data_IF_539782873458
#
_entry.id   IF_539782873458
#
_cell.length_a   1.000
_cell.length_b   1.000
_cell.length_c   1.000
_cell.angle_alpha   90.00
_cell.angle_beta   90.00
_cell.angle_gamma   90.00
#
_symmetry.space_group_name_H-M   'P 1'
#
loop_
_entity.id
_entity.type
_entity.pdbx_description
1 polymer ?
#
# COMPACT_ATOMS: atom_id res chain seq x y z
N UNK A 1 -10.75 4.74 7.81
CA UNK A 1 -10.35 3.47 8.19
C UNK A 1 -9.05 3.45 8.01
N UNK A 2 -8.46 3.19 9.58
CA UNK A 2 -7.67 2.73 10.54
C UNK A 2 -6.64 1.93 10.41
N UNK A 3 -7.07 0.85 9.72
CA UNK A 3 -6.69 -0.11 9.78
C UNK A 3 -5.22 -0.64 8.78
N UNK A 4 -4.69 0.30 8.39
CA UNK A 4 -3.74 0.32 7.21
C UNK A 4 -2.65 1.34 7.93
N UNK A 5 -2.96 2.04 8.93
CA UNK A 5 -1.99 3.18 9.52
C UNK A 5 -0.82 2.17 10.76
N UNK A 6 -0.16 2.42 10.66
CA UNK A 6 0.96 2.03 11.90
C UNK A 6 0.90 2.28 13.07
N UNK A 7 0.78 1.50 13.93
CA UNK A 7 -0.22 0.98 15.26
C UNK A 7 -0.33 2.41 16.11
N UNK A 8 0.92 3.54 16.54
CA UNK A 8 1.09 4.64 17.27
C UNK A 8 0.33 5.45 16.68
N UNK A 9 0.25 5.81 15.70
CA UNK A 9 -1.13 6.78 14.54
C UNK A 9 -2.54 5.94 15.05
N UNK A 10 -2.42 5.26 14.65
CA UNK A 10 -3.93 4.30 14.30
C UNK A 10 -4.58 4.26 15.69
N UNK A 11 -3.96 4.24 17.12
CA UNK A 11 -4.33 4.21 18.89
C UNK A 11 -4.70 5.73 18.69
N UNK A 12 -3.64 6.55 17.43
CA UNK A 12 -4.02 7.98 18.69
C UNK A 12 -5.39 8.28 18.00
N UNK A 13 -5.61 8.06 16.64
CA UNK A 13 -6.52 8.23 16.12
C UNK A 13 -8.10 7.74 16.50
N UNK A 14 -7.78 6.39 16.98
CA UNK A 14 -8.89 5.31 17.65
C UNK A 14 -9.26 5.98 18.53
N UNK A 15 -8.62 6.53 19.53
CA UNK A 15 -8.63 7.72 20.99
C UNK A 15 -9.47 8.92 20.32
N UNK A 16 -9.56 9.22 19.29
CA UNK A 16 -10.12 10.66 19.00
C UNK A 16 -8.91 11.69 19.34
N UNK A 17 -7.58 11.51 19.65
CA UNK A 17 -7.01 12.48 19.15
C UNK A 17 -6.26 12.64 18.14
N UNK A 18 -5.91 14.31 17.63
CA UNK A 18 -5.45 14.57 16.26
C UNK A 18 -3.97 14.11 16.64
N UNK A 19 -3.33 13.91 15.46
CA UNK A 19 -1.98 13.48 14.67
C UNK A 19 -1.62 14.48 13.83
N UNK A 20 -0.59 15.19 14.43
CA UNK A 20 0.41 16.47 13.99
C UNK A 20 0.90 15.76 12.71
N UNK A 21 1.18 16.47 11.44
CA UNK A 21 1.69 15.86 10.79
C UNK A 21 3.12 15.53 10.58
N UNK A 22 3.78 14.75 10.20
CA UNK A 22 5.24 14.23 10.21
C UNK A 22 5.96 14.13 9.40
N UNK A 23 7.28 15.45 9.26
CA UNK A 23 8.20 15.24 7.79
C UNK A 23 8.85 14.38 8.49
N UNK A 24 10.24 14.12 7.11
CA UNK A 24 11.01 12.83 6.92
C UNK A 24 11.90 13.01 6.49
N UNK A 25 13.46 13.56 6.87
CA UNK A 25 14.56 14.17 6.07
C UNK A 25 14.78 13.07 4.93
N UNK A 26 14.80 11.98 4.87
CA UNK A 26 14.97 10.76 3.22
C UNK A 26 13.80 9.86 3.96
N UNK A 27 13.51 9.51 2.54
CA UNK A 27 12.36 8.53 2.30
C UNK A 27 13.01 7.85 0.76
N UNK A 28 12.63 6.57 0.75
CA UNK A 28 12.30 6.20 -0.88
C UNK A 28 11.21 5.71 -0.82
N UNK A 29 9.98 6.24 -2.04
CA UNK A 29 9.12 5.71 -2.63
C UNK A 29 9.09 4.87 -3.55
N UNK A 30 8.68 3.84 -4.14
CA UNK A 30 8.26 3.01 -4.85
C UNK A 30 6.70 3.31 -5.50
N UNK A 31 6.51 3.51 -6.75
CA UNK A 31 5.25 3.16 -7.85
C UNK A 31 5.73 2.20 -8.61
N UNK A 32 4.63 1.08 -8.71
CA UNK A 32 4.77 0.02 -9.47
C UNK A 32 3.16 0.05 -9.86
N UNK A 33 2.99 0.37 -11.39
CA UNK A 33 1.94 0.08 -11.94
C UNK A 33 1.64 -1.03 -12.98
N UNK A 34 0.12 -1.66 -12.96
CA UNK A 34 -0.02 -3.09 -14.12
C UNK A 34 0.13 -2.43 -15.46
N UNK A 35 1.44 -2.63 -16.61
CA UNK A 35 1.02 -2.81 -17.66
C UNK A 35 -0.01 -3.45 -18.32
N UNK A 36 -0.81 -2.27 -19.27
CA UNK A 36 -2.22 -2.67 -20.15
C UNK A 36 -3.09 -3.21 -18.99
N UNK A 37 -3.11 -2.94 -17.97
CA UNK A 37 -4.38 -3.09 -16.99
C UNK A 37 -5.64 -3.18 -17.34
N UNK A 38 -6.08 -1.99 -18.54
CA UNK A 38 -7.47 -1.54 -18.72
C UNK A 38 -7.63 -2.46 -19.98
N UNK A 39 -6.48 -2.88 -20.46
CA UNK A 39 -7.15 -3.48 -21.85
C UNK A 39 -7.42 -5.67 -20.95
N UNK A 40 -6.53 -5.53 -19.67
CA UNK A 40 -6.99 -6.74 -19.53
C UNK A 40 -8.12 -6.83 -18.22
N UNK A 41 -8.35 -5.56 -17.56
CA UNK A 41 -9.88 -5.47 -17.09
C UNK A 41 -10.80 -5.67 -17.94
N UNK A 42 -10.56 -5.31 -18.99
CA UNK A 42 -11.73 -4.99 -19.92
C UNK A 42 -12.08 -6.40 -20.71
N UNK A 43 -11.11 -7.33 -20.98
CA UNK A 43 -11.08 -8.53 -21.16
C UNK A 43 -11.66 -9.80 -20.02
N UNK A 44 -11.05 -9.89 -18.47
CA UNK A 44 -11.67 -10.26 -17.33
C UNK A 44 -12.77 -10.00 -17.21
N UNK A 45 -13.09 -11.04 -16.62
CA UNK A 45 -14.37 -11.46 -15.94
C UNK A 45 -14.00 -10.66 -14.13
N UNK A 46 -14.94 -9.84 -13.18
CA UNK A 46 -14.63 -9.61 -12.25
C UNK A 46 -13.93 -10.51 -11.28
N UNK A 47 -14.08 -11.66 -10.96
CA UNK A 47 -13.64 -12.45 -10.31
C UNK A 47 -11.76 -12.65 -10.78
N UNK A 48 -11.55 -12.84 -12.44
CA UNK A 48 -10.24 -12.98 -12.41
C UNK A 48 -9.41 -11.85 -12.10
N UNK A 49 -9.71 -11.07 -12.64
CA UNK A 49 -9.51 -9.46 -11.79
C UNK A 49 -8.75 -9.66 -10.96
N UNK A 50 -9.98 -9.97 -9.40
CA UNK A 50 -9.92 -9.64 -8.35
C UNK A 50 -8.11 -10.71 -8.08
N UNK A 51 -8.35 -11.85 -8.60
CA UNK A 51 -7.34 -13.41 -8.55
C UNK A 51 -6.19 -12.49 -9.08
N UNK A 52 -6.10 -11.98 -10.51
CA UNK A 52 -5.11 -11.36 -10.72
C UNK A 52 -4.47 -10.37 -9.79
N UNK A 53 -5.20 -9.17 -9.34
CA UNK A 53 -4.53 -7.98 -8.43
C UNK A 53 -4.05 -8.65 -7.01
N UNK A 54 -4.85 -9.97 -6.75
CA UNK A 54 -4.40 -10.29 -5.20
C UNK A 54 -3.10 -11.07 -5.55
N UNK A 55 -3.01 -12.03 -6.70
CA UNK A 55 -2.14 -12.27 -6.65
C UNK A 55 -0.18 -11.63 -6.76
N UNK A 56 -0.49 -10.44 -7.88
CA UNK A 56 0.61 -9.56 -7.60
C UNK A 56 0.93 -9.05 -6.41
N UNK A 57 -0.40 -8.61 -5.34
CA UNK A 57 0.40 -7.37 -4.46
C UNK A 57 0.04 -8.53 -3.51
N UNK A 58 -0.16 -9.67 -3.23
CA UNK A 58 0.23 -10.62 -2.34
C UNK A 58 1.94 -11.50 -2.39
N UNK A 59 2.37 -10.93 -3.58
CA UNK A 59 3.95 -11.70 -3.85
C UNK A 59 4.55 -10.26 -3.67
N UNK A 60 3.71 -8.70 -3.84
CA UNK A 60 4.81 -7.96 -3.52
C UNK A 60 4.73 -7.82 -1.91
N UNK A 61 3.84 -8.19 -0.81
CA UNK A 61 3.38 -7.82 0.52
C UNK A 61 4.86 -9.00 0.75
N UNK A 62 4.47 -10.35 0.40
CA UNK A 62 5.94 -11.39 0.94
C UNK A 62 7.20 -10.78 0.20
N UNK A 63 7.39 -10.09 -0.25
CA UNK A 63 8.58 -9.65 -0.88
C UNK A 63 9.31 -8.31 0.24
N UNK A 64 8.04 -7.65 0.71
CA UNK A 64 8.28 -6.49 1.37
C UNK A 64 8.32 -6.72 2.76
N UNK A 65 7.61 -8.07 3.54
CA UNK A 65 7.63 -8.05 4.74
C UNK A 65 8.72 -8.17 5.85
N UNK A 66 9.92 -8.56 4.51
CA UNK A 66 11.27 -8.80 5.60
C UNK A 66 11.95 -7.66 5.36
N UNK A 67 11.62 -6.61 4.63
CA UNK A 67 12.18 -4.94 5.12
C UNK A 67 11.37 -3.92 5.68
N UNK A 68 11.76 -2.95 6.37
CA UNK A 68 11.41 -1.75 7.07
C UNK A 68 10.89 -1.16 5.98
N UNK A 69 9.75 -1.49 5.38
CA UNK A 69 8.85 -0.45 4.22
C UNK A 69 7.48 -0.75 4.67
N UNK A 70 6.43 0.58 4.83
CA UNK A 70 5.06 1.09 4.61
C UNK A 70 4.51 0.72 3.16
N UNK A 71 3.84 0.09 3.41
CA UNK A 71 3.01 -0.42 1.92
C UNK A 71 1.84 1.11 2.45
N UNK A 72 2.04 1.77 1.41
CA UNK A 72 0.92 3.32 1.20
C UNK A 72 -0.57 2.30 0.30
N UNK A 73 -1.27 3.28 1.11
CA UNK A 73 -2.71 3.16 0.25
C UNK A 73 -2.83 3.07 -1.06
N UNK A 74 -3.24 1.51 -1.71
CA UNK A 74 -3.37 1.58 -3.40
C UNK A 74 -4.79 1.88 -3.82
N UNK A 75 -4.46 2.57 -5.20
CA UNK A 75 -5.40 2.66 -5.93
C UNK A 75 -5.47 2.30 -6.76
N UNK A 76 -6.49 1.69 -7.54
CA UNK A 76 -6.84 0.97 -8.69
C UNK A 76 -5.01 -0.27 -8.62
N UNK A 77 -4.88 -0.29 -10.26
CA UNK A 77 -3.73 -1.32 -10.13
C UNK A 77 -2.34 -0.64 -9.52
N UNK A 78 -2.28 0.82 -9.16
CA UNK A 78 -0.95 0.93 -8.73
C UNK A 78 -0.67 0.71 -7.03
N UNK A 79 0.52 -0.19 -6.94
CA UNK A 79 1.06 -0.46 -5.83
C UNK A 79 2.05 0.74 -5.25
N UNK A 80 1.73 1.41 -4.17
CA UNK A 80 2.64 2.12 -3.59
C UNK A 80 3.27 1.76 -2.30
N UNK A 81 4.85 1.92 -2.17
CA UNK A 81 5.41 2.02 -0.83
C UNK A 81 6.23 2.60 -0.50
N UNK A 82 6.34 2.86 0.71
CA UNK A 82 7.40 3.82 1.18
C UNK A 82 8.65 3.14 2.34
N UNK A 83 9.72 3.55 1.90
CA UNK A 83 10.95 2.93 2.91
C UNK A 83 11.70 4.02 4.29
N UNK A 84 12.14 3.70 4.77
CA UNK A 84 12.78 5.02 5.53
C UNK A 84 11.50 6.34 6.65
N UNK A 85 10.57 5.70 6.44
CA UNK A 85 9.82 6.22 7.83
C UNK A 85 10.35 5.44 9.63
N UNK A 86 11.12 6.16 9.97
CA UNK A 86 11.71 5.77 10.91
C UNK A 86 10.51 5.34 11.83
N UNK A 87 10.31 4.22 12.57
CA UNK A 87 9.44 3.59 13.38
C UNK A 87 9.89 3.90 14.72
#
# INVERSE_FOLDING_TARGET
>A
RIEGLQEPVADRLKSGCSVDPEAYDSVTILFSDVADFDSIAAKSSPLQLCSLLNDIYYTLDEIIDDYNVFKVQTINDVYMMASGLKT
#
